data_IF_379456359850
#
_entry.id   IF_379456359850
#
_cell.length_a   1.000
_cell.length_b   1.000
_cell.length_c   1.000
_cell.angle_alpha   90.00
_cell.angle_beta   90.00
_cell.angle_gamma   90.00
#
_symmetry.space_group_name_H-M   'P 1'
#
loop_
_entity.id
_entity.type
_entity.pdbx_description
1 polymer ?
#
# COMPACT_ATOMS: atom_id res chain seq x y z
N UNK A 1 -1.97 -74.36 -16.12
CA UNK A 1 -2.74 -73.46 -15.37
C UNK A 1 -2.21 -71.93 -15.09
N UNK A 2 -2.07 -71.21 -15.97
CA UNK A 2 -1.86 -69.63 -15.79
C UNK A 2 -2.61 -68.63 -15.49
N UNK A 3 -2.53 -68.65 -14.26
CA UNK A 3 -2.97 -67.15 -13.21
C UNK A 3 -2.92 -65.82 -14.03
N UNK A 4 -4.06 -65.42 -14.73
CA UNK A 4 -3.66 -63.67 -15.08
C UNK A 4 -3.84 -62.93 -14.05
N UNK A 5 -2.67 -61.81 -13.61
CA UNK A 5 -2.95 -60.97 -12.55
C UNK A 5 -3.66 -59.91 -13.53
N UNK A 6 -4.93 -59.41 -12.64
CA UNK A 6 -5.56 -58.40 -13.05
C UNK A 6 -4.77 -56.97 -12.65
N UNK A 7 -4.54 -56.27 -13.77
CA UNK A 7 -3.99 -54.73 -13.65
C UNK A 7 -4.69 -53.65 -13.24
N UNK A 8 -5.40 -53.37 -11.55
CA UNK A 8 -5.98 -52.23 -10.93
C UNK A 8 -5.63 -51.06 -11.58
N UNK A 9 -6.07 -50.42 -12.87
CA UNK A 9 -5.69 -48.87 -12.85
C UNK A 9 -5.97 -47.88 -12.38
N UNK A 10 -4.83 -47.75 -11.54
CA UNK A 10 -5.41 -46.64 -10.79
C UNK A 10 -5.22 -44.78 -11.41
N UNK A 11 -6.79 -44.66 -11.63
CA UNK A 11 -6.89 -43.62 -12.38
C UNK A 11 -6.71 -42.32 -10.79
N UNK A 12 -5.61 -41.52 -11.68
CA UNK A 12 -4.93 -40.29 -10.59
C UNK A 12 -5.97 -38.77 -10.95
N UNK A 13 -6.36 -38.99 -9.94
CA UNK A 13 -7.55 -37.49 -10.23
C UNK A 13 -6.70 -36.54 -10.76
N UNK A 14 -6.98 -35.85 -12.11
CA UNK A 14 -6.65 -35.06 -12.46
C UNK A 14 -7.07 -33.65 -11.57
N UNK A 15 -5.46 -32.77 -11.14
CA UNK A 15 -5.98 -31.51 -9.82
C UNK A 15 -7.14 -30.58 -11.05
N UNK A 16 -8.13 -30.81 -10.38
CA UNK A 16 -9.18 -29.69 -10.57
C UNK A 16 -8.56 -28.03 -10.69
N UNK A 17 -8.28 -27.58 -11.52
CA UNK A 17 -7.76 -25.96 -11.67
C UNK A 17 -8.96 -25.07 -10.96
N UNK A 18 -8.39 -24.93 -10.16
CA UNK A 18 -9.06 -23.46 -8.91
C UNK A 18 -10.14 -22.70 -10.23
N UNK A 19 -11.61 -22.61 -9.67
CA UNK A 19 -12.40 -21.61 -10.17
C UNK A 19 -11.72 -20.03 -9.95
N UNK A 20 -11.83 -19.68 -11.54
CA UNK A 20 -11.20 -18.08 -10.91
C UNK A 20 -11.53 -17.23 -10.27
N UNK A 21 -11.18 -16.53 -9.16
CA UNK A 21 -11.65 -15.35 -8.45
C UNK A 21 -12.30 -14.54 -9.25
N UNK A 22 -13.35 -14.21 -8.44
CA UNK A 22 -14.39 -13.24 -8.96
C UNK A 22 -14.33 -12.14 -8.29
N UNK A 23 -14.44 -10.20 -8.88
CA UNK A 23 -13.94 -9.19 -8.49
C UNK A 23 -15.50 -9.20 -8.51
N UNK A 24 -16.28 -8.55 -7.34
CA UNK A 24 -17.29 -7.97 -7.50
C UNK A 24 -17.25 -6.53 -6.06
N UNK A 25 -18.31 -5.67 -6.23
CA UNK A 25 -18.74 -4.48 -5.81
C UNK A 25 -19.14 -4.88 -4.27
N UNK A 26 -18.77 -4.22 -3.12
CA UNK A 26 -19.05 -4.99 -1.80
C UNK A 26 -19.58 -3.61 -0.87
N UNK A 27 -19.81 -3.50 -0.05
CA UNK A 27 -20.31 -2.13 1.37
C UNK A 27 -19.42 -1.94 1.72
N UNK A 28 -18.87 -0.30 2.60
CA UNK A 28 -17.88 -0.12 3.29
C UNK A 28 -17.96 -0.84 4.30
N UNK A 29 -19.43 -1.27 5.00
CA UNK A 29 -18.73 -2.25 6.11
C UNK A 29 -18.19 -3.60 6.10
N UNK A 30 -18.71 -4.07 4.86
CA UNK A 30 -17.68 -5.59 4.54
C UNK A 30 -16.21 -5.35 4.38
N UNK A 31 -16.12 -4.15 3.88
CA UNK A 31 -14.48 -4.05 3.38
C UNK A 31 -14.08 -3.50 4.39
N UNK A 32 -14.54 -2.91 5.51
CA UNK A 32 -13.81 -2.34 6.53
C UNK A 32 -13.49 -3.41 7.77
N UNK A 33 -14.55 -4.59 7.88
CA UNK A 33 -14.08 -5.48 8.53
C UNK A 33 -13.00 -6.28 8.24
N UNK A 34 -13.21 -6.74 6.84
CA UNK A 34 -11.90 -7.58 6.23
C UNK A 34 -10.44 -6.67 6.25
N UNK A 35 -10.33 -5.35 6.27
CA UNK A 35 -9.49 -4.80 6.24
C UNK A 35 -8.63 -4.41 8.38
N UNK A 36 -10.01 -4.94 9.21
CA UNK A 36 -9.58 -4.91 10.33
C UNK A 36 -8.98 -5.98 10.59
N UNK A 37 -9.64 -7.21 10.10
CA UNK A 37 -8.80 -8.50 10.18
C UNK A 37 -7.35 -8.47 10.08
N UNK A 38 -6.78 -7.64 9.57
CA UNK A 38 -5.32 -8.07 8.79
C UNK A 38 -4.26 -6.89 10.09
N UNK A 39 -3.09 -7.89 10.04
CA UNK A 39 -2.43 -7.50 10.81
C UNK A 39 -2.02 -6.13 10.56
N UNK A 40 -1.88 -5.61 9.08
CA UNK A 40 -1.60 -4.60 8.35
C UNK A 40 -2.05 -3.86 7.37
N UNK A 41 -2.65 -3.18 6.86
CA UNK A 41 -3.55 -2.07 5.60
C UNK A 41 -3.24 -0.57 5.58
N UNK A 42 -3.09 0.00 4.20
CA UNK A 42 -2.98 0.59 4.78
C UNK A 42 -4.16 1.66 4.27
N UNK A 43 -4.19 3.08 5.24
CA UNK A 43 -5.27 3.81 4.93
C UNK A 43 -5.86 4.07 3.75
N UNK A 44 -5.04 4.67 3.30
CA UNK A 44 -4.79 4.39 1.27
C UNK A 44 -6.63 3.21 0.89
N UNK A 45 -6.29 2.67 1.38
CA UNK A 45 -7.26 1.43 1.20
C UNK A 45 -8.50 1.34 2.20
N UNK A 46 -8.81 2.58 2.70
CA UNK A 46 -9.79 2.35 3.59
C UNK A 46 -10.85 3.17 2.82
N UNK A 47 -12.23 3.01 3.10
CA UNK A 47 -13.47 3.60 2.01
C UNK A 47 -13.42 5.11 2.77
N UNK A 48 -13.03 5.27 3.95
CA UNK A 48 -12.87 6.99 4.34
C UNK A 48 -11.69 7.61 3.52
N UNK A 49 -10.68 7.00 2.84
CA UNK A 49 -9.56 7.51 1.92
C UNK A 49 -10.58 7.91 0.91
N UNK A 50 -11.31 7.20 0.27
CA UNK A 50 -12.51 7.41 -0.93
C UNK A 50 -12.93 8.77 -0.49
N UNK A 51 -13.20 8.89 0.46
CA UNK A 51 -14.54 10.03 0.57
C UNK A 51 -13.26 11.10 0.65
N UNK A 52 -12.18 11.00 1.42
CA UNK A 52 -11.39 12.39 1.13
C UNK A 52 -10.92 12.57 -0.52
N UNK A 53 -11.02 11.72 -1.24
CA UNK A 53 -10.90 11.91 -2.88
C UNK A 53 -12.15 12.36 -3.61
N UNK A 54 -12.79 13.29 -2.92
CA UNK A 54 -14.47 13.39 -3.23
C UNK A 54 -14.35 13.50 -4.38
N UNK A 55 -13.31 14.20 -5.74
CA UNK A 55 -13.37 14.34 -6.85
C UNK A 55 -12.89 13.31 -7.75
N UNK A 56 -12.85 12.22 -7.41
CA UNK A 56 -12.88 11.17 -7.92
C UNK A 56 -13.79 9.94 -7.51
N UNK A 57 -14.58 8.98 -8.62
CA UNK A 57 -15.73 8.07 -8.12
C UNK A 57 -14.87 7.23 -7.29
N UNK A 58 -15.40 6.45 -6.51
CA UNK A 58 -14.52 5.39 -5.85
C UNK A 58 -15.51 4.51 -5.52
N UNK A 59 -15.08 3.11 -5.39
CA UNK A 59 -16.01 1.67 -5.33
C UNK A 59 -15.12 0.76 -4.04
N UNK A 60 -15.27 0.39 -3.08
CA UNK A 60 -14.81 -0.97 -2.78
C UNK A 60 -15.41 -2.20 -3.84
N UNK A 61 -14.43 -3.00 -3.43
CA UNK A 61 -14.21 -4.31 -4.47
C UNK A 61 -14.00 -5.75 -3.70
N UNK A 62 -14.99 -6.65 -3.28
CA UNK A 62 -13.97 -7.67 -2.74
C UNK A 62 -13.32 -8.62 -3.95
N UNK A 63 -12.58 -9.47 -3.40
CA UNK A 63 -12.23 -10.53 -4.62
C UNK A 63 -12.50 -11.81 -3.91
N UNK A 64 -13.51 -12.88 -4.22
CA UNK A 64 -13.68 -14.02 -4.19
C UNK A 64 -13.41 -15.07 -4.69
N UNK A 65 -12.56 -16.17 -3.94
CA UNK A 65 -12.75 -17.51 -4.35
C UNK A 65 -14.57 -18.25 -3.70
N UNK A 66 -15.22 -18.98 -4.52
CA UNK A 66 -16.61 -18.93 -4.45
C UNK A 66 -17.32 -18.22 -3.68
N UNK A 67 -17.57 -18.27 -2.98
CA UNK A 67 -18.67 -17.01 -1.86
C UNK A 67 -17.26 -16.44 -0.41
N UNK A 68 -15.95 -17.00 -0.70
CA UNK A 68 -15.29 -16.69 0.72
C UNK A 68 -14.38 -15.48 0.07
N UNK A 69 -14.74 -14.35 1.22
CA UNK A 69 -13.69 -12.77 0.66
C UNK A 69 -12.86 -13.42 0.95
N UNK A 70 -11.53 -13.15 0.10
CA UNK A 70 -10.03 -13.26 0.29
C UNK A 70 -9.37 -12.22 -0.13
N UNK A 71 -9.75 -11.14 -0.76
CA UNK A 71 -9.26 -9.66 -0.40
C UNK A 71 -10.00 -8.22 -0.71
N UNK A 72 -9.51 -7.45 -0.62
CA UNK A 72 -10.59 -6.08 -0.78
C UNK A 72 -9.54 -5.39 -1.43
N UNK A 73 -10.11 -4.26 -2.33
CA UNK A 73 -9.75 -2.89 -3.24
C UNK A 73 -10.22 -1.85 -2.69
N UNK A 74 -10.31 -0.53 -2.41
CA UNK A 74 -10.41 0.73 -2.72
C UNK A 74 -10.15 1.08 -3.91
N UNK A 75 -10.89 0.74 -4.91
CA UNK A 75 -10.65 1.77 -6.61
C UNK A 75 -10.99 3.02 -6.67
N UNK A 76 -10.50 3.83 -6.84
CA UNK A 76 -10.45 5.67 -6.89
C UNK A 76 -10.25 5.52 -8.55
N UNK A 77 -11.60 5.77 -9.61
CA UNK A 77 -11.71 6.36 -11.15
C UNK A 77 -11.44 7.39 -11.41
N UNK A 78 -10.41 8.54 -11.50
CA UNK A 78 -9.96 9.43 -12.33
C UNK A 78 -10.40 9.29 -13.42
N UNK A 79 -11.37 10.72 -13.91
CA UNK A 79 -11.89 10.76 -15.49
C UNK A 79 -11.37 11.80 -16.08
N UNK A 80 -10.64 11.68 -17.25
CA UNK A 80 -9.70 11.86 -18.04
C UNK A 80 -10.67 13.23 -18.77
N UNK A 81 -10.13 14.78 -18.46
CA UNK A 81 -10.55 15.72 -19.31
C UNK A 81 -11.74 15.41 -20.82
N UNK A 82 -12.82 15.86 -20.92
CA UNK A 82 -13.63 16.11 -22.14
C UNK A 82 -13.99 14.35 -22.47
N UNK A 83 -13.64 12.93 -21.84
CA UNK A 83 -13.68 12.08 -22.37
C UNK A 83 -14.58 11.48 -20.66
N UNK A 84 -15.63 10.36 -21.11
CA UNK A 84 -16.43 9.35 -20.18
C UNK A 84 -15.23 8.08 -20.20
N UNK A 85 -14.00 8.37 -19.93
CA UNK A 85 -13.05 7.43 -19.76
C UNK A 85 -12.52 7.53 -18.23
N UNK A 86 -11.76 6.84 -17.59
CA UNK A 86 -11.25 6.67 -16.45
C UNK A 86 -10.02 5.70 -16.44
N UNK A 87 -8.43 6.56 -15.51
CA UNK A 87 -8.39 6.20 -14.61
C UNK A 87 -8.49 5.02 -13.41
N UNK A 88 -8.68 3.86 -13.57
CA UNK A 88 -8.98 3.51 -12.08
C UNK A 88 -7.23 2.95 -11.37
N UNK A 89 -7.17 3.59 -9.65
CA UNK A 89 -6.19 3.65 -9.29
C UNK A 89 -6.61 2.61 -7.97
N UNK A 90 -5.80 2.15 -7.75
CA UNK A 90 -5.75 1.09 -6.38
C UNK A 90 -4.65 1.61 -5.12
N UNK A 91 -4.68 2.90 -4.85
CA UNK A 91 -3.28 3.46 -3.84
C UNK A 91 -2.94 1.95 -2.68
N UNK A 92 -1.73 1.93 -2.57
CA UNK A 92 -1.17 0.72 -1.75
C UNK A 92 -2.26 -0.88 -1.58
N UNK A 93 -2.65 -1.17 -2.49
CA UNK A 93 -3.19 -2.46 -3.06
C UNK A 93 -3.50 -2.69 -4.22
N UNK A 94 -4.16 -3.62 -4.26
CA UNK A 94 -5.49 -4.83 -3.57
C UNK A 94 -4.80 -4.85 -2.26
N UNK A 95 -5.34 -5.09 -1.00
CA UNK A 95 -5.82 -6.10 0.00
C UNK A 95 -5.56 -7.14 -0.53
N UNK A 96 -4.53 -8.06 -0.31
CA UNK A 96 -4.53 -9.33 -0.63
C UNK A 96 -3.33 -9.97 -0.01
N UNK A 97 -3.62 -11.51 0.20
CA UNK A 97 -2.10 -12.06 0.79
C UNK A 97 -1.16 -12.49 -0.70
N UNK A 98 -0.47 -11.46 -0.74
CA UNK A 98 0.56 -11.48 -2.28
C UNK A 98 1.12 -12.72 -2.03
N UNK A 99 1.76 -13.74 -1.02
CA UNK A 99 2.16 -14.58 -0.85
C UNK A 99 1.57 -15.92 -1.43
N UNK A 100 -0.18 -16.10 -1.36
CA UNK A 100 -0.55 -17.38 -1.00
C UNK A 100 -2.14 -16.79 -2.40
N UNK A 101 -1.92 -15.92 -2.63
CA UNK A 101 -3.49 -15.08 -3.87
C UNK A 101 -2.61 -15.94 -5.36
N UNK A 102 -3.77 -16.74 -6.06
CA UNK A 102 -3.43 -16.70 -7.15
C UNK A 102 -3.53 -15.61 -8.07
N UNK A 103 -2.25 -14.94 -8.43
CA UNK A 103 -2.28 -13.73 -9.14
C UNK A 103 -2.45 -13.36 -10.78
N UNK A 104 -2.64 -14.65 -11.31
CA UNK A 104 -3.21 -15.04 -12.25
C UNK A 104 -4.63 -14.91 -12.89
N UNK A 105 -5.22 -15.31 -11.69
CA UNK A 105 -6.74 -15.43 -11.17
C UNK A 105 -7.23 -13.68 -10.95
N UNK A 106 -6.42 -13.31 -10.02
CA UNK A 106 -6.63 -12.17 -9.13
C UNK A 106 -6.89 -10.88 -10.57
N UNK A 107 -5.92 -10.76 -10.64
CA UNK A 107 -5.39 -9.18 -11.33
C UNK A 107 -6.08 -9.25 -12.58
N UNK A 108 -6.47 -10.65 -13.50
CA UNK A 108 -7.00 -10.05 -14.43
C UNK A 108 -8.39 -9.85 -14.22
N UNK A 109 -9.15 -10.28 -13.33
CA UNK A 109 -10.64 -10.27 -12.63
C UNK A 109 -10.63 -8.94 -12.12
N UNK A 110 -9.67 -8.07 -11.65
CA UNK A 110 -9.94 -6.84 -10.97
C UNK A 110 -9.88 -5.86 -12.24
N UNK A 111 -8.97 -6.36 -13.48
CA UNK A 111 -9.22 -5.68 -14.95
C UNK A 111 -10.27 -5.49 -15.52
N UNK A 112 -10.69 -6.56 -15.67
CA UNK A 112 -12.10 -7.00 -16.13
C UNK A 112 -13.20 -6.44 -15.35
N UNK A 113 -12.76 -6.26 -14.13
CA UNK A 113 -14.22 -5.59 -13.30
C UNK A 113 -13.98 -3.90 -13.57
N UNK A 114 -12.98 -3.42 -13.54
CA UNK A 114 -12.86 -1.70 -13.80
C UNK A 114 -12.92 -1.57 -15.13
N UNK A 115 -12.20 -2.43 -16.12
CA UNK A 115 -12.87 -2.32 -17.63
C UNK A 115 -14.50 -1.94 -18.03
N UNK A 116 -15.31 -3.04 -16.98
CA UNK A 116 -16.55 -2.66 -17.17
C UNK A 116 -16.87 -1.53 -16.80
N UNK A 117 -16.44 -1.01 -15.85
CA UNK A 117 -16.69 0.50 -15.35
C UNK A 117 -16.44 1.66 -16.57
N UNK A 118 -15.85 0.87 -17.45
CA UNK A 118 -14.98 2.64 -18.43
C UNK A 118 -13.63 2.89 -17.97
N UNK A 119 -12.97 1.93 -17.11
CA UNK A 119 -11.85 2.45 -17.11
C UNK A 119 -10.83 2.22 -18.57
N UNK A 120 -9.98 2.55 -18.86
CA UNK A 120 -9.21 2.43 -19.86
C UNK A 120 -7.52 2.19 -19.39
N UNK A 121 -7.46 1.53 -18.25
CA UNK A 121 -6.02 1.46 -17.84
C UNK A 121 -6.39 1.48 -16.17
N UNK A 122 -5.50 0.46 -15.36
CA UNK A 122 -5.72 0.54 -14.35
C UNK A 122 -4.11 0.49 -13.57
N UNK A 123 -3.82 1.33 -12.18
CA UNK A 123 -2.76 1.47 -11.63
C UNK A 123 -3.04 0.70 -10.62
N UNK A 124 -2.28 0.12 -10.07
CA UNK A 124 -1.86 -0.45 -8.47
C UNK A 124 -0.95 -0.13 -7.88
N UNK A 125 -0.64 -0.14 -6.28
CA UNK A 125 0.77 -0.08 -5.88
C UNK A 125 1.01 -0.77 -4.75
N UNK A 126 1.06 -2.52 -4.72
CA UNK A 126 0.67 -3.34 -4.27
C UNK A 126 2.37 -3.00 -2.97
N UNK A 127 1.83 -3.23 -2.07
CA UNK A 127 2.92 -2.93 -0.40
C UNK A 127 3.71 -4.09 -0.67
N UNK A 128 4.49 -4.76 -1.43
CA UNK A 128 5.02 -5.97 -1.34
C UNK A 128 7.05 -5.18 -1.48
N UNK A 129 7.30 -5.89 0.03
CA UNK A 129 8.83 -5.59 0.32
C UNK A 129 9.56 -6.67 -1.03
N UNK A 130 10.58 -6.05 -1.09
CA UNK A 130 11.47 -6.91 -1.68
C UNK A 130 12.77 -7.18 -1.44
N UNK A 131 13.23 -6.20 -1.05
CA UNK A 131 14.77 -5.54 -0.38
C UNK A 131 14.44 -4.83 0.90
N UNK A 132 15.55 -4.95 1.58
CA UNK A 132 15.76 -4.20 2.87
C UNK A 132 17.02 -3.95 2.96
N UNK A 133 17.44 -2.23 3.25
CA UNK A 133 18.74 -2.16 3.72
C UNK A 133 18.65 -1.41 5.29
N UNK A 134 19.51 -1.46 5.66
CA UNK A 134 19.66 -1.13 6.83
C UNK A 134 20.27 0.41 7.24
N UNK A 135 19.68 1.57 8.39
CA UNK A 135 20.31 2.89 8.47
C UNK A 135 21.83 2.63 8.31
N UNK A 136 22.80 1.95 8.89
CA UNK A 136 24.14 2.39 8.60
C UNK A 136 24.26 1.99 6.80
N UNK A 137 24.19 0.89 6.08
CA UNK A 137 24.30 1.39 4.89
C UNK A 137 23.85 2.27 4.12
N UNK A 138 22.96 2.98 4.83
CA UNK A 138 22.59 4.02 3.66
C UNK A 138 23.21 5.02 4.10
N UNK A 139 23.70 5.09 5.44
CA UNK A 139 24.58 6.12 6.31
C UNK A 139 26.14 5.78 5.10
N UNK A 140 26.21 4.80 5.66
CA UNK A 140 27.68 4.75 4.78
C UNK A 140 27.46 4.61 3.17
N UNK A 141 26.60 4.41 2.84
CA UNK A 141 26.62 4.97 0.77
C UNK A 141 26.10 6.30 0.38
N UNK A 142 25.42 7.24 1.38
CA UNK A 142 25.42 8.06 1.30
C UNK A 142 27.26 9.11 1.07
N UNK A 143 27.92 8.54 1.99
CA UNK A 143 29.28 9.00 2.58
C UNK A 143 30.14 8.81 1.49
N UNK A 144 29.61 7.71 0.29
CA UNK A 144 30.84 7.30 -0.55
C UNK A 144 30.04 7.43 -1.87
N UNK A 145 31.06 8.24 -3.00
CA UNK A 145 31.40 9.14 -3.97
C UNK A 145 30.60 8.08 -5.05
N UNK A 146 31.11 6.97 -5.19
CA UNK A 146 30.62 6.20 -6.22
C UNK A 146 29.39 6.02 -5.93
N UNK A 147 28.45 5.68 -4.94
CA UNK A 147 27.14 5.55 -4.51
C UNK A 147 26.26 6.43 -5.20
N UNK A 148 25.35 6.56 -5.88
CA UNK A 148 24.72 7.60 -6.61
C UNK A 148 23.01 7.67 -6.16
N UNK A 149 22.84 5.95 -5.65
CA UNK A 149 21.42 5.66 -5.74
C UNK A 149 21.31 4.86 -4.89
N UNK A 150 20.22 4.34 -4.22
CA UNK A 150 19.82 3.26 -3.06
C UNK A 150 20.39 2.01 -3.82
N UNK A 151 19.74 1.67 -5.21
CA UNK A 151 19.90 0.73 -5.61
C UNK A 151 21.40 0.12 -6.24
N UNK A 152 22.60 1.27 -5.98
CA UNK A 152 24.08 0.95 -6.28
C UNK A 152 24.61 0.11 -5.09
N UNK A 153 23.83 0.05 -3.74
CA UNK A 153 24.27 -0.48 -2.80
C UNK A 153 23.22 -2.00 -2.32
N UNK A 154 23.99 -3.21 -2.25
CA UNK A 154 23.74 -3.91 -2.45
C UNK A 154 22.70 -4.46 -0.99
N UNK A 155 21.51 -4.64 -1.06
CA UNK A 155 20.43 -4.48 0.27
C UNK A 155 20.96 -5.44 0.97
N UNK A 156 20.61 -5.50 2.39
CA UNK A 156 20.86 -6.26 3.44
C UNK A 156 19.94 -7.58 3.63
N UNK A 157 19.08 -7.49 3.36
CA UNK A 157 18.28 -8.45 3.14
C UNK A 157 17.28 -8.57 1.63
N UNK A 158 17.20 -9.48 1.35
CA UNK A 158 16.17 -9.99 -0.17
C UNK A 158 14.97 -10.41 0.05
N UNK A 159 13.78 -10.12 -0.19
CA UNK A 159 12.51 -10.85 0.19
C UNK A 159 12.39 -11.52 -1.32
N UNK A 160 12.46 -12.65 -0.91
CA UNK A 160 12.44 -13.78 -2.40
C UNK A 160 10.50 -14.09 -2.60
N UNK A 161 9.64 -13.78 -1.19
CA UNK A 161 8.34 -13.96 -1.74
C UNK A 161 8.02 -12.84 -2.66
N UNK A 162 8.12 -11.52 -2.19
CA UNK A 162 8.36 -10.43 -2.84
C UNK A 162 8.90 -10.24 -4.11
N UNK A 163 10.14 -10.69 -4.41
CA UNK A 163 10.64 -11.11 -5.71
C UNK A 163 9.55 -11.44 -6.88
N UNK A 164 9.30 -12.86 -6.20
CA UNK A 164 8.81 -13.40 -6.68
C UNK A 164 7.27 -13.39 -7.63
N UNK A 165 6.85 -11.78 -6.75
CA UNK A 165 4.97 -11.59 -6.87
C UNK A 165 5.92 -10.53 -7.93
N UNK A 166 6.92 -10.00 -7.86
CA UNK A 166 7.09 -8.92 -8.66
C UNK A 166 7.22 -9.80 -10.16
N UNK A 167 8.26 -10.91 -10.63
CA UNK A 167 8.33 -11.59 -11.37
C UNK A 167 7.05 -11.66 -11.94
N UNK A 168 6.25 -12.35 -11.14
CA UNK A 168 4.98 -12.74 -11.30
C UNK A 168 3.64 -11.33 -12.02
N UNK A 169 4.01 -10.19 -11.74
CA UNK A 169 3.15 -9.03 -11.95
C UNK A 169 4.31 -8.51 -13.86
N UNK A 170 5.16 -9.01 -13.98
CA UNK A 170 6.02 -8.89 -15.16
C UNK A 170 5.37 -9.87 -16.31
N UNK A 171 4.92 -11.00 -15.83
CA UNK A 171 5.09 -12.13 -16.51
C UNK A 171 3.45 -11.87 -16.82
N UNK A 172 2.35 -10.91 -16.02
CA UNK A 172 1.24 -10.89 -16.76
C UNK A 172 0.83 -9.56 -17.18
N UNK A 173 2.20 -9.17 -17.54
CA UNK A 173 1.98 -7.84 -18.52
C UNK A 173 2.08 -6.24 -17.68
N UNK A 174 2.38 -6.57 -16.25
CA UNK A 174 1.69 -5.48 -15.21
C UNK A 174 3.49 -4.66 -15.36
N UNK A 175 3.45 -3.51 -15.41
CA UNK A 175 4.67 -2.84 -16.15
C UNK A 175 4.74 -1.69 -14.68
N UNK A 176 6.48 -1.67 -13.92
CA UNK A 176 6.52 -0.26 -13.21
C UNK A 176 6.66 0.72 -14.05
N UNK A 177 5.93 1.66 -13.08
CA UNK A 177 6.08 2.91 -13.10
C UNK A 177 7.37 3.31 -13.02
N UNK A 178 8.51 4.03 -13.95
CA UNK A 178 9.81 4.84 -13.98
C UNK A 178 9.18 5.90 -14.07
N UNK A 179 9.18 6.84 -12.78
CA UNK A 179 9.63 8.12 -12.74
C UNK A 179 10.49 8.86 -12.07
N UNK A 180 10.95 9.60 -12.91
CA UNK A 180 12.03 10.71 -12.86
C UNK A 180 11.77 11.19 -11.43
N UNK A 181 12.00 11.44 -10.80
CA UNK A 181 11.38 12.18 -8.87
C UNK A 181 10.39 12.51 -8.56
N UNK A 182 10.37 11.75 -7.14
CA UNK A 182 9.25 11.59 -6.34
C UNK A 182 8.05 11.29 -6.73
N UNK A 183 7.29 11.74 -6.21
CA UNK A 183 5.78 11.41 -5.95
C UNK A 183 5.00 11.43 -7.14
N UNK A 184 5.72 11.53 -8.65
CA UNK A 184 4.85 12.08 -9.62
C UNK A 184 4.34 10.12 -10.20
N UNK A 185 4.54 9.41 -9.66
CA UNK A 185 4.57 7.73 -9.66
C UNK A 185 3.25 7.43 -8.81
N UNK A 186 3.37 8.57 -7.71
CA UNK A 186 1.75 7.92 -7.10
C UNK A 186 2.47 7.20 -5.92
N UNK A 187 2.70 5.60 -5.67
CA UNK A 187 3.26 5.64 -4.67
C UNK A 187 5.26 5.83 -4.47
N UNK A 188 5.68 6.32 -3.16
CA UNK A 188 6.95 5.73 -3.42
C UNK A 188 7.65 4.56 -3.38
N UNK A 189 8.88 4.40 -4.67
CA UNK A 189 9.10 3.01 -4.05
C UNK A 189 10.11 2.71 -3.46
N UNK A 190 10.63 3.51 -2.24
CA UNK A 190 11.33 3.54 -1.36
C UNK A 190 10.65 3.86 -0.17
N UNK A 191 10.42 3.31 1.09
CA UNK A 191 10.26 3.89 2.29
C UNK A 191 11.16 3.59 3.12
N UNK A 192 11.14 4.75 4.25
CA UNK A 192 11.95 4.62 5.65
C UNK A 192 11.04 4.00 6.49
N UNK A 193 11.19 2.98 7.45
CA UNK A 193 10.45 2.16 8.49
C UNK A 193 10.98 2.59 9.54
N UNK A 194 10.39 3.21 10.55
CA UNK A 194 10.53 3.29 11.82
C UNK A 194 9.83 2.29 12.37
N UNK A 195 10.43 1.24 12.97
CA UNK A 195 10.10 0.02 14.45
C UNK A 195 9.29 0.92 15.33
N UNK A 196 8.00 0.08 15.30
CA UNK A 196 7.31 0.35 16.82
C UNK A 196 7.39 -1.43 17.71
N UNK A 197 8.09 -2.40 17.12
CA UNK A 197 8.03 -3.82 17.89
C UNK A 197 9.39 -4.01 17.28
N UNK A 198 9.88 -4.86 18.39
CA UNK A 198 11.28 -5.58 18.14
C UNK A 198 10.57 -6.66 17.22
N UNK A 199 11.89 -7.81 17.31
CA UNK A 199 12.72 -8.56 16.42
C UNK A 199 10.95 -10.21 16.36
N UNK A 200 10.88 -9.91 17.69
CA UNK A 200 10.03 -11.02 18.53
C UNK A 200 8.55 -9.77 18.52
N UNK A 201 8.19 -9.33 17.93
CA UNK A 201 6.68 -8.94 17.82
C UNK A 201 6.46 -7.93 19.05
N UNK A 202 7.38 -7.88 20.27
CA UNK A 202 6.64 -7.18 21.33
C UNK A 202 7.19 -5.58 20.98
N UNK A 203 6.23 -4.74 21.36
CA UNK A 203 5.84 -3.18 21.27
C UNK A 203 7.45 -2.87 22.31
N UNK A 204 8.01 -1.52 21.42
CA UNK A 204 8.90 -1.07 21.99
C UNK A 204 8.16 0.46 22.74
N UNK A 205 8.76 0.72 23.80
CA UNK A 205 8.55 1.66 24.82
C UNK A 205 8.93 3.11 23.83
N UNK A 206 8.82 4.31 24.34
CA UNK A 206 8.91 5.51 23.46
C UNK A 206 10.38 5.56 23.93
N UNK A 207 11.21 5.23 24.96
CA UNK A 207 12.33 5.86 24.97
C UNK A 207 13.26 4.58 24.29
N UNK A 208 12.81 3.57 23.61
CA UNK A 208 13.31 2.45 22.70
C UNK A 208 13.18 2.74 21.26
N UNK A 209 11.95 3.66 20.72
CA UNK A 209 11.80 4.29 19.49
C UNK A 209 12.76 5.46 18.98
N UNK A 210 12.88 6.19 20.25
CA UNK A 210 13.99 7.12 20.28
C UNK A 210 15.04 7.09 20.10
N UNK A 211 15.76 6.59 20.83
CA UNK A 211 17.06 5.66 20.85
C UNK A 211 17.52 4.74 19.33
N UNK A 212 16.25 4.58 18.63
CA UNK A 212 16.47 3.71 17.50
C UNK A 212 16.82 5.30 16.28
N UNK A 213 15.94 5.87 17.45
CA UNK A 213 16.46 6.82 16.10
C UNK A 213 18.05 7.73 15.45
N UNK A 214 17.93 8.42 14.66
CA UNK A 214 19.72 9.13 14.14
C UNK A 214 19.80 10.09 15.57
N UNK A 215 20.96 10.39 15.42
CA UNK A 215 21.49 11.92 16.63
C UNK A 215 20.51 13.12 16.49
N UNK A 216 20.68 13.36 15.11
CA UNK A 216 20.04 14.30 14.56
C UNK A 216 18.44 15.02 14.63
N UNK A 217 17.56 13.53 14.54
CA UNK A 217 16.37 13.68 15.31
C UNK A 217 16.11 13.55 16.48
N UNK A 218 16.67 13.17 17.19
CA UNK A 218 17.05 13.05 18.81
C UNK A 218 17.24 14.19 19.27
N UNK A 219 18.14 14.92 18.42
CA UNK A 219 18.33 16.43 18.91
C UNK A 219 17.49 17.63 18.79
N UNK A 220 16.64 16.90 17.14
CA UNK A 220 15.95 18.14 16.60
C UNK A 220 14.16 17.98 17.83
N UNK A 221 13.92 16.74 18.16
CA UNK A 221 12.55 16.31 19.17
C UNK A 221 13.35 17.23 20.55
N UNK A 222 14.65 16.88 21.20
CA UNK A 222 14.58 17.66 22.28
C UNK A 222 14.62 19.24 22.12
N UNK A 223 15.20 19.79 21.21
CA UNK A 223 14.89 20.91 20.74
C UNK A 223 13.20 21.29 20.32
N UNK A 224 12.66 20.52 19.70
CA UNK A 224 10.93 21.43 19.79
C UNK A 224 10.66 21.35 21.49
N UNK A 225 11.19 20.40 22.22
CA UNK A 225 10.63 20.32 23.74
C UNK A 225 10.88 21.42 24.71
N UNK A 226 12.22 21.85 24.34
CA UNK A 226 12.95 22.84 25.31
C UNK A 226 12.62 24.90 24.40
N UNK A 227 11.81 24.64 23.38
CA UNK A 227 10.98 25.37 22.79
C UNK A 227 9.18 25.73 23.12
N UNK A 228 9.00 24.82 23.65
CA UNK A 228 7.64 24.36 24.60
C UNK A 228 6.51 24.22 23.05
N UNK A 229 7.45 23.68 22.18
CA UNK A 229 5.92 22.84 20.78
C UNK A 229 5.34 21.82 21.75
N UNK A 230 4.14 21.81 21.91
CA UNK A 230 3.15 20.81 22.27
C UNK A 230 2.46 20.36 21.14
N UNK A 231 2.57 19.14 21.03
CA UNK A 231 1.92 18.33 20.58
C UNK A 231 0.25 17.60 20.91
N UNK A 232 -0.36 17.99 19.71
CA UNK A 232 -2.02 17.56 20.74
C UNK A 232 -2.70 16.75 19.86
N UNK A 233 -3.41 15.43 20.43
CA UNK A 233 -4.29 14.42 19.86
C UNK A 233 -5.33 14.94 20.09
N UNK A 234 -6.22 14.92 18.67
CA UNK A 234 -7.74 15.30 18.85
C UNK A 234 -8.24 13.74 19.09
N UNK A 235 -9.32 13.70 20.27
CA UNK A 235 -10.48 12.54 19.94
C UNK A 235 -11.53 12.97 19.71
N UNK A 236 -11.79 12.19 18.74
CA UNK A 236 -13.35 12.63 17.78
C UNK A 236 -13.42 13.90 16.98
N UNK A 237 -14.47 13.37 16.20
CA UNK A 237 -14.43 14.37 14.88
C UNK A 237 -14.74 15.74 15.52
N UNK A 238 -15.16 16.29 16.74
CA UNK A 238 -16.01 17.41 17.36
C UNK A 238 -14.83 18.29 17.43
N UNK A 239 -13.50 17.51 17.83
CA UNK A 239 -12.51 18.10 18.81
C UNK A 239 -11.75 18.94 17.30
N UNK A 240 -11.59 17.44 16.86
CA UNK A 240 -10.80 17.77 15.25
C UNK A 240 -10.78 18.56 14.40
N UNK A 241 -12.62 18.98 13.61
CA UNK A 241 -13.04 19.89 13.28
C UNK A 241 -12.38 21.58 13.89
N UNK A 242 -12.65 21.88 15.27
CA UNK A 242 -13.12 22.48 16.40
C UNK A 242 -11.33 23.54 15.73
N UNK A 243 -10.53 22.19 15.59
CA UNK A 243 -8.76 22.49 15.71
C UNK A 243 -8.36 22.74 14.43
N UNK A 244 -9.11 22.19 13.15
CA UNK A 244 -8.97 21.93 12.01
C UNK A 244 -8.48 23.50 11.28
N UNK A 245 -8.53 24.67 11.87
CA UNK A 245 -8.17 26.42 11.50
C UNK A 245 -6.75 26.36 11.53
N UNK A 246 -6.65 26.14 12.74
CA UNK A 246 -5.24 25.70 13.47
C UNK A 246 -4.10 25.28 12.87
N UNK A 247 -4.65 24.11 12.41
CA UNK A 247 -3.77 23.03 11.66
C UNK A 247 -3.70 23.69 9.84
N UNK A 248 -4.62 24.16 9.34
CA UNK A 248 -4.29 24.51 7.94
C UNK A 248 -3.45 25.49 7.84
N UNK A 249 -3.53 26.75 8.95
CA UNK A 249 -2.55 27.82 9.18
C UNK A 249 -1.42 27.36 8.88
N UNK A 250 -1.24 26.25 9.93
CA UNK A 250 0.07 26.21 9.70
C UNK A 250 0.84 25.45 8.72
N UNK A 251 -0.05 23.96 8.46
CA UNK A 251 0.05 23.96 6.62
C UNK A 251 0.33 24.93 5.76
N UNK A 252 -0.91 26.00 6.07
CA UNK A 252 0.32 26.72 4.15
C UNK A 252 1.46 27.39 4.80
N UNK A 253 1.34 27.41 6.06
CA UNK A 253 2.60 28.35 6.19
C UNK A 253 3.69 27.39 6.01
N UNK A 254 3.88 26.18 6.24
CA UNK A 254 4.64 25.21 5.84
C UNK A 254 4.75 25.13 4.20
N UNK A 255 3.79 25.01 3.79
CA UNK A 255 3.47 25.38 2.04
C UNK A 255 4.14 26.11 1.59
N UNK A 256 4.11 27.78 1.96
CA UNK A 256 4.56 28.67 1.36
C UNK A 256 6.66 28.54 1.89
N UNK A 257 6.52 28.29 3.06
CA UNK A 257 8.17 27.89 3.35
C UNK A 257 8.95 26.72 2.26
N UNK A 258 8.22 26.05 2.08
CA UNK A 258 8.72 24.79 1.07
C UNK A 258 8.07 24.27 -0.20
N UNK A 259 7.40 25.62 -0.84
CA UNK A 259 7.15 26.02 -2.18
C UNK A 259 6.31 24.68 -2.82
N UNK A 260 5.10 24.52 -1.91
CA UNK A 260 4.05 23.77 -2.53
C UNK A 260 2.73 24.34 -2.45
N UNK A 261 1.92 23.54 -3.23
CA UNK A 261 0.08 24.24 -3.25
C UNK A 261 -0.54 23.33 -2.04
N UNK A 262 -0.68 24.23 -1.11
CA UNK A 262 -1.53 23.98 0.27
C UNK A 262 -2.88 23.58 -0.79
N UNK A 263 -3.75 22.14 0.01
CA UNK A 263 -4.64 22.08 -0.30
C UNK A 263 -5.31 22.65 0.62
N UNK A 264 -7.00 22.95 0.03
CA UNK A 264 -8.00 24.23 0.77
C UNK A 264 -8.34 23.31 1.95
N UNK A 265 -8.76 24.30 3.10
CA UNK A 265 -9.63 23.77 4.51
C UNK A 265 -10.46 22.35 3.90
N UNK A 266 -11.37 22.60 2.64
CA UNK A 266 -12.42 22.07 2.92
C UNK A 266 -12.07 20.14 2.48
N UNK A 267 -10.63 20.07 2.18
CA UNK A 267 -10.44 18.98 2.09
C UNK A 267 -9.74 17.96 3.09
N UNK A 268 -9.78 18.83 4.56
CA UNK A 268 -9.52 17.88 5.74
C UNK A 268 -10.71 17.50 6.21
N UNK A 269 -11.82 18.52 6.09
CA UNK A 269 -13.43 18.61 6.80
C UNK A 269 -13.99 17.35 6.48
N UNK A 270 -13.56 16.52 5.71
CA UNK A 270 -14.38 15.27 5.01
C UNK A 270 -14.98 14.02 6.81
#
# INVERSE_FOLDING_TARGET
MAARAAVTSLTVPTPTRPAPLQVREIDEATHREHLAARASASFLQTPGWGRVKAEWRRESVGFFDGESLVGVALVLYRQLPKVKRFLAYVPEGPVLDWGEVDLASALPALAAHVKARGAFGIRIGPPVVTARWSAQQVKDGIADDDVRRLGDLAPTERDTAGARVVTQLRELGWRPQVAEGGFAAGQPQFVFQVPLRDADGTALDEDAVLKGMNQLWRRNIKKADKLGVEVTASEGREEALARLEDFHDLYVHTAERDHFTPRPLSYFRV
#
